data_IF_357804975606
#
_entry.id   IF_357804975606
#
_cell.length_a   1.000
_cell.length_b   1.000
_cell.length_c   1.000
_cell.angle_alpha   90.00
_cell.angle_beta   90.00
_cell.angle_gamma   90.00
#
_symmetry.space_group_name_H-M   'P 1'
#
loop_
_entity.id
_entity.type
_entity.pdbx_description
1 polymer ?
#
# COMPACT_ATOMS: atom_id res chain seq x y z
N UNK A 1 41.52 26.61 -15.49
CA UNK A 1 40.78 26.69 -16.66
C UNK A 1 39.15 26.80 -15.84
N UNK A 2 38.53 28.24 -16.20
CA UNK A 2 37.21 28.54 -15.64
C UNK A 2 36.20 27.73 -16.35
N UNK A 3 35.81 26.88 -15.40
CA UNK A 3 34.20 25.94 -15.60
C UNK A 3 33.13 27.11 -15.43
N UNK A 4 32.11 26.29 -16.42
CA UNK A 4 30.97 27.26 -17.53
C UNK A 4 30.01 25.81 -17.31
N UNK A 5 29.32 25.47 -16.50
CA UNK A 5 28.02 24.69 -16.47
C UNK A 5 26.12 25.42 -16.90
N UNK A 6 25.69 25.02 -17.31
CA UNK A 6 24.32 25.76 -17.47
C UNK A 6 23.64 24.68 -16.52
N UNK A 7 22.76 25.17 -15.20
CA UNK A 7 21.88 24.34 -14.54
C UNK A 7 20.13 24.90 -14.55
N UNK A 8 19.85 24.56 -13.68
CA UNK A 8 18.63 24.68 -13.30
C UNK A 8 18.41 25.17 -12.05
N UNK A 9 17.53 26.64 -11.95
CA UNK A 9 17.64 27.34 -10.32
C UNK A 9 16.81 26.29 -9.44
N UNK A 10 17.48 25.49 -8.28
CA UNK A 10 16.37 24.39 -7.20
C UNK A 10 14.81 25.67 -6.75
N UNK A 11 14.84 26.87 -6.39
CA UNK A 11 14.17 27.89 -6.13
C UNK A 11 13.36 27.82 -7.07
N UNK A 12 13.61 28.73 -8.25
CA UNK A 12 12.88 29.01 -9.43
C UNK A 12 12.75 28.74 -10.68
N UNK A 13 13.38 27.54 -10.33
CA UNK A 13 13.42 26.44 -11.79
C UNK A 13 14.13 27.10 -13.32
N UNK A 14 14.70 28.46 -13.15
CA UNK A 14 15.12 29.60 -14.28
C UNK A 14 16.27 28.79 -14.61
N UNK A 15 17.01 27.96 -15.94
CA UNK A 15 18.09 27.87 -16.19
C UNK A 15 19.44 29.20 -16.19
N UNK A 16 20.24 28.78 -15.47
CA UNK A 16 21.34 29.94 -15.28
C UNK A 16 22.46 29.59 -15.20
N UNK A 17 23.84 30.33 -15.72
CA UNK A 17 25.35 29.92 -16.00
C UNK A 17 25.64 29.73 -14.86
N UNK A 18 26.67 28.72 -14.34
CA UNK A 18 26.86 28.60 -13.22
C UNK A 18 28.65 28.76 -13.67
N UNK A 19 29.20 28.82 -12.44
CA UNK A 19 30.86 28.94 -12.30
C UNK A 19 31.40 27.64 -11.72
N UNK A 20 30.67 27.33 -11.18
CA UNK A 20 31.24 25.86 -9.84
C UNK A 20 30.36 25.06 -10.14
N UNK A 21 30.67 23.75 -9.57
CA UNK A 21 30.00 22.28 -9.37
C UNK A 21 29.04 22.32 -8.37
N UNK A 22 29.61 23.08 -7.34
CA UNK A 22 28.34 23.62 -6.48
C UNK A 22 27.48 24.10 -6.08
N UNK A 23 27.28 25.04 -7.01
CA UNK A 23 26.44 26.71 -6.98
C UNK A 23 24.80 25.88 -7.69
N UNK A 24 24.05 25.80 -6.80
CA UNK A 24 22.24 25.31 -6.65
C UNK A 24 21.57 26.39 -7.54
N UNK A 25 21.56 27.76 -7.38
CA UNK A 25 21.11 28.57 -7.44
C UNK A 25 21.27 29.86 -8.37
N UNK A 26 20.35 30.57 -9.07
CA UNK A 26 21.01 31.30 -9.83
C UNK A 26 20.97 32.44 -9.19
N UNK A 27 21.05 33.16 -8.30
CA UNK A 27 20.69 34.72 -7.44
C UNK A 27 21.19 34.22 -6.09
N UNK A 28 21.75 35.16 -5.03
CA UNK A 28 21.74 35.08 -3.50
C UNK A 28 20.44 34.98 -3.28
N UNK A 29 19.65 36.09 -3.95
CA UNK A 29 17.85 36.10 -3.09
C UNK A 29 17.05 34.57 -3.29
N UNK A 30 17.22 33.53 -4.40
CA UNK A 30 16.89 32.54 -4.92
C UNK A 30 17.03 31.49 -3.61
N UNK A 31 18.45 31.30 -3.34
CA UNK A 31 19.61 31.17 -2.29
C UNK A 31 19.01 31.34 -1.07
N UNK A 32 18.16 32.85 -0.03
CA UNK A 32 17.74 33.09 1.10
C UNK A 32 16.43 32.77 1.34
N UNK A 33 15.69 32.75 0.04
CA UNK A 33 13.97 32.23 0.02
C UNK A 33 14.07 31.15 -0.12
N UNK A 34 14.81 29.78 -0.88
CA UNK A 34 14.85 28.80 -0.39
C UNK A 34 15.30 28.27 1.16
N UNK A 35 16.24 28.66 1.67
CA UNK A 35 16.69 28.42 3.28
C UNK A 35 15.50 28.49 3.82
N UNK A 36 14.77 30.11 4.02
CA UNK A 36 13.96 30.52 4.66
C UNK A 36 12.18 29.71 4.41
N UNK A 37 12.13 29.50 3.20
CA UNK A 37 10.75 28.23 3.24
C UNK A 37 11.46 27.00 3.94
N UNK A 38 12.71 26.40 3.88
CA UNK A 38 12.77 25.24 4.38
C UNK A 38 12.42 25.40 5.70
N UNK A 39 13.25 26.46 6.37
CA UNK A 39 13.22 26.51 7.88
C UNK A 39 11.20 26.75 7.87
N UNK A 40 10.60 27.25 7.28
CA UNK A 40 9.24 27.54 7.78
C UNK A 40 8.60 25.96 7.21
N UNK A 41 8.70 25.44 6.39
CA UNK A 41 8.30 24.28 6.58
C UNK A 41 8.62 22.85 7.34
N UNK A 42 10.16 22.98 7.78
CA UNK A 42 10.04 22.43 9.24
C UNK A 42 9.36 22.97 10.15
N UNK A 43 9.02 24.44 10.10
CA UNK A 43 8.34 24.68 11.80
C UNK A 43 7.28 24.19 11.37
N UNK A 44 6.66 24.00 10.48
CA UNK A 44 5.14 24.10 9.79
C UNK A 44 4.92 21.88 10.49
N UNK A 45 6.04 21.30 9.68
CA UNK A 45 6.26 19.42 10.27
C UNK A 45 6.20 19.64 11.29
N UNK A 46 7.34 20.15 12.11
CA UNK A 46 7.11 20.04 13.90
C UNK A 46 5.75 20.57 14.41
N UNK A 47 5.67 21.63 14.24
CA UNK A 47 3.90 21.96 14.76
C UNK A 47 2.89 20.68 14.73
N UNK A 48 2.98 20.46 13.28
CA UNK A 48 2.21 19.63 12.98
C UNK A 48 2.42 17.89 13.25
N UNK A 49 3.23 17.18 13.53
CA UNK A 49 3.99 16.45 14.30
C UNK A 49 3.43 16.39 15.92
N UNK A 50 3.95 17.56 16.40
CA UNK A 50 3.32 17.96 17.68
C UNK A 50 1.81 17.69 18.07
N UNK A 51 0.86 18.89 16.73
CA UNK A 51 -0.27 18.08 17.38
C UNK A 51 -0.65 16.83 17.36
N UNK A 52 -0.57 16.33 16.53
CA UNK A 52 -0.91 14.50 15.67
C UNK A 52 -0.02 13.78 17.30
N UNK A 53 1.03 14.05 17.89
CA UNK A 53 1.49 13.32 19.09
C UNK A 53 0.25 13.78 20.16
N UNK A 54 -0.12 15.27 20.62
CA UNK A 54 -0.70 15.30 21.66
C UNK A 54 -2.40 15.08 21.28
N UNK A 55 -2.58 14.23 19.77
CA UNK A 55 -3.94 13.96 19.73
C UNK A 55 -3.91 12.38 19.85
N UNK A 56 -2.57 11.50 19.53
CA UNK A 56 -2.26 10.59 19.83
C UNK A 56 -2.14 9.92 21.23
N UNK A 57 -1.74 11.01 22.21
CA UNK A 57 -1.46 10.73 23.71
C UNK A 57 -2.88 10.81 24.28
N UNK A 58 -3.46 12.08 23.64
CA UNK A 58 -4.77 11.79 24.25
C UNK A 58 -5.77 11.03 23.96
N UNK A 59 -5.72 10.35 22.57
CA UNK A 59 -6.08 9.12 22.76
C UNK A 59 -5.92 7.88 23.48
N UNK A 60 -4.81 7.94 23.91
CA UNK A 60 -4.02 6.52 24.79
C UNK A 60 -5.07 6.53 26.02
N UNK A 61 -4.61 8.39 26.54
CA UNK A 61 -4.78 8.40 27.76
C UNK A 61 -6.92 8.14 28.04
N UNK A 62 -7.04 8.13 26.94
CA UNK A 62 -8.71 7.96 26.81
C UNK A 62 -9.09 5.92 27.92
N UNK A 63 -7.97 5.33 26.85
CA UNK A 63 -8.20 4.12 26.77
C UNK A 63 -7.49 3.63 28.53
N UNK A 64 -7.06 4.30 29.62
CA UNK A 64 -6.38 4.35 30.83
C UNK A 64 -7.66 4.55 31.50
N UNK A 65 -8.91 5.68 31.42
CA UNK A 65 -9.92 6.03 32.19
C UNK A 65 -11.28 5.47 31.71
N UNK A 66 -11.84 4.65 32.95
CA UNK A 66 -13.07 3.80 32.87
C UNK A 66 -14.22 4.51 32.74
N UNK A 67 -14.11 5.55 33.11
CA UNK A 67 -15.34 6.54 32.40
C UNK A 67 -15.21 7.68 31.46
N UNK A 68 -15.63 7.62 30.41
CA UNK A 68 -15.35 9.05 29.40
C UNK A 68 -16.68 9.90 29.11
N UNK A 69 -16.80 11.12 28.67
CA UNK A 69 -17.38 11.73 28.37
C UNK A 69 -17.71 11.66 27.04
N UNK A 70 -18.90 12.44 26.45
CA UNK A 70 -19.58 11.88 25.22
C UNK A 70 -18.19 12.55 23.94
N UNK A 71 -17.73 13.51 24.69
CA UNK A 71 -16.51 13.72 23.23
C UNK A 71 -15.82 13.12 23.02
N UNK A 72 -15.12 12.63 24.05
CA UNK A 72 -14.31 11.37 23.83
C UNK A 72 -15.05 9.84 23.37
N UNK A 73 -15.65 9.90 23.32
CA UNK A 73 -16.67 8.53 22.55
C UNK A 73 -16.77 8.99 21.05
N UNK A 74 -17.50 10.49 20.96
CA UNK A 74 -17.11 10.50 19.57
C UNK A 74 -15.63 10.60 19.22
N UNK A 75 -14.70 11.15 19.54
CA UNK A 75 -13.91 10.55 19.24
C UNK A 75 -13.22 9.58 19.02
N UNK A 76 -13.02 8.46 19.70
CA UNK A 76 -13.05 6.69 19.93
C UNK A 76 -13.84 6.42 18.81
N UNK A 77 -14.78 6.32 18.33
CA UNK A 77 -15.65 5.98 17.76
C UNK A 77 -15.39 6.47 16.22
N UNK A 78 -14.91 7.58 16.14
CA UNK A 78 -14.96 8.55 14.70
C UNK A 78 -16.15 9.05 14.10
N UNK A 79 -17.31 9.13 15.07
CA UNK A 79 -18.91 9.84 14.48
C UNK A 79 -18.81 11.22 15.77
N UNK A 80 -20.00 12.02 15.09
CA UNK A 80 -20.50 13.15 15.61
C UNK A 80 -20.77 13.04 17.23
N UNK A 81 -20.43 14.23 17.45
CA UNK A 81 -21.39 14.15 19.28
C UNK A 81 -22.74 13.30 19.09
N UNK A 82 -23.50 14.12 18.06
CA UNK A 82 -24.84 14.00 17.73
C UNK A 82 -25.35 12.84 17.61
N UNK A 83 -24.64 11.92 17.13
CA UNK A 83 -24.76 10.30 16.71
C UNK A 83 -24.17 9.75 18.05
N UNK A 84 -22.99 10.55 19.27
CA UNK A 84 -23.55 9.61 20.53
C UNK A 84 -24.08 10.07 21.54
N UNK A 85 -24.92 11.09 21.17
CA UNK A 85 -25.95 11.47 22.07
C UNK A 85 -27.48 10.65 21.32
N UNK A 86 -27.61 10.40 20.13
CA UNK A 86 -28.41 9.96 19.34
C UNK A 86 -28.48 8.09 19.76
N UNK A 87 -27.15 7.48 20.01
CA UNK A 87 -27.11 6.02 20.68
C UNK A 87 -27.17 6.23 22.29
N UNK A 88 -27.10 6.87 22.99
CA UNK A 88 -27.31 7.17 24.29
C UNK A 88 -29.16 7.14 24.23
N UNK A 89 -29.15 7.90 24.01
CA UNK A 89 -31.26 7.92 23.44
C UNK A 89 -32.06 6.81 23.16
N UNK A 90 -31.30 6.35 21.95
CA UNK A 90 -31.77 4.77 21.66
C UNK A 90 -31.22 3.73 22.54
N UNK A 91 -30.82 4.01 23.55
CA UNK A 91 -30.69 2.80 24.65
C UNK A 91 -29.32 1.96 24.49
N UNK A 92 -29.16 2.45 23.44
CA UNK A 92 -27.57 1.72 22.68
C UNK A 92 -26.10 1.27 23.55
N UNK A 93 -25.97 2.68 24.18
CA UNK A 93 -24.92 3.11 24.84
C UNK A 93 -25.17 3.51 26.20
N UNK A 94 -25.02 2.65 27.40
CA UNK A 94 -24.92 2.81 28.81
C UNK A 94 -24.55 4.19 29.08
N UNK A 95 -25.04 4.60 30.13
CA UNK A 95 -24.57 6.17 30.69
C UNK A 95 -25.37 6.45 31.76
N UNK A 96 -24.65 7.07 32.49
CA UNK A 96 -24.57 7.70 33.55
C UNK A 96 -24.72 9.38 33.27
N UNK A 97 -26.34 10.04 33.54
CA UNK A 97 -26.39 11.31 33.90
C UNK A 97 -25.65 11.75 35.29
N UNK A 98 -24.53 12.70 35.55
CA UNK A 98 -24.62 13.28 36.72
C UNK A 98 -25.33 14.92 36.99
N UNK A 99 -25.52 15.45 35.70
CA UNK A 99 -25.98 16.71 36.09
C UNK A 99 -26.10 17.21 34.09
N UNK A 100 -27.01 18.12 34.06
CA UNK A 100 -27.67 18.42 32.37
C UNK A 100 -26.62 18.20 31.41
N UNK A 101 -25.52 18.69 31.83
CA UNK A 101 -24.17 18.43 30.96
C UNK A 101 -23.28 17.81 31.27
N UNK A 102 -22.90 16.86 31.57
CA UNK A 102 -22.17 15.32 32.79
C UNK A 102 -22.76 14.17 32.27
N UNK A 103 -22.79 13.79 31.48
CA UNK A 103 -22.89 12.46 30.81
C UNK A 103 -21.39 11.91 31.01
N UNK A 104 -21.58 10.57 31.43
CA UNK A 104 -20.55 9.82 31.68
C UNK A 104 -20.79 8.31 30.88
N UNK A 105 -20.08 7.40 30.21
CA UNK A 105 -20.47 6.41 29.61
C UNK A 105 -19.03 6.09 29.91
N UNK A 106 -19.17 4.24 30.01
CA UNK A 106 -18.27 3.44 30.68
C UNK A 106 -17.71 3.05 28.98
N UNK A 107 -16.48 2.89 29.93
CA UNK A 107 -15.23 2.29 28.49
C UNK A 107 -15.82 1.42 28.00
N UNK A 108 -15.64 0.51 29.09
CA UNK A 108 -16.25 -1.28 28.85
C UNK A 108 -17.33 -1.00 27.93
N UNK A 109 -18.51 -0.53 28.06
CA UNK A 109 -19.91 -0.55 26.89
C UNK A 109 -19.61 -0.62 25.55
N UNK A 110 -18.77 0.69 25.18
CA UNK A 110 -18.54 1.29 24.05
C UNK A 110 -17.48 -0.16 23.01
N UNK A 111 -16.10 -0.75 23.95
CA UNK A 111 -16.22 -2.24 23.69
C UNK A 111 -16.78 -3.21 23.28
N UNK A 112 -18.04 -3.64 24.35
CA UNK A 112 -18.84 -4.49 24.09
C UNK A 112 -19.67 -4.27 23.02
N UNK A 113 -19.59 -2.69 22.50
CA UNK A 113 -20.44 -2.45 21.39
C UNK A 113 -20.23 -2.85 20.10
N UNK A 114 -18.61 -2.56 19.77
CA UNK A 114 -17.43 -2.40 19.11
C UNK A 114 -17.11 -4.06 18.62
N UNK A 115 -17.18 -4.71 19.98
CA UNK A 115 -16.89 -6.40 19.50
C UNK A 115 -18.58 -7.63 19.36
N UNK A 116 -19.45 -6.61 19.98
CA UNK A 116 -20.99 -6.83 19.21
C UNK A 116 -21.03 -6.85 17.97
N UNK A 117 -20.36 -5.78 17.43
CA UNK A 117 -20.86 -4.95 16.08
C UNK A 117 -19.50 -6.19 15.28
N UNK A 118 -18.59 -6.41 15.72
CA UNK A 118 -17.60 -7.22 14.88
C UNK A 118 -18.20 -8.10 14.91
N UNK A 119 -18.83 -9.10 15.86
CA UNK A 119 -19.38 -10.21 15.80
C UNK A 119 -20.77 -10.34 14.76
N UNK A 120 -21.61 -9.36 14.97
CA UNK A 120 -22.75 -8.93 13.73
C UNK A 120 -21.79 -8.51 12.73
N UNK A 121 -21.07 -8.19 12.17
CA UNK A 121 -20.61 -7.76 11.27
C UNK A 121 -19.60 -8.77 10.65
N UNK A 122 -19.92 -10.27 10.74
CA UNK A 122 -19.86 -11.58 10.18
C UNK A 122 -20.99 -12.30 9.49
N UNK A 123 -22.02 -11.10 9.61
CA UNK A 123 -23.72 -11.33 9.26
C UNK A 123 -24.04 -10.14 9.29
N UNK A 124 -23.77 -9.32 8.04
CA UNK A 124 -24.03 -7.97 7.70
C UNK A 124 -25.99 -7.68 7.95
N UNK A 125 -26.07 -6.94 8.87
CA UNK A 125 -27.23 -6.22 9.35
C UNK A 125 -27.29 -5.22 8.50
N UNK A 126 -28.40 -4.44 7.64
CA UNK A 126 -28.96 -3.15 7.17
C UNK A 126 -29.25 -2.24 8.63
N UNK A 127 -28.97 -1.20 8.53
CA UNK A 127 -29.48 -0.01 8.83
C UNK A 127 -29.59 0.97 7.75
N UNK A 128 -30.78 0.90 7.22
CA UNK A 128 -31.30 1.71 6.83
C UNK A 128 -31.46 3.31 7.51
N UNK A 129 -31.17 4.67 6.56
CA UNK A 129 -31.61 5.40 6.32
C UNK A 129 -32.53 5.83 5.48
N UNK A 130 -34.26 5.51 5.81
CA UNK A 130 -35.20 5.72 5.09
C UNK A 130 -35.50 7.05 4.60
N UNK A 131 -34.91 7.83 3.72
CA UNK A 131 -34.82 8.42 3.09
C UNK A 131 -34.82 8.69 1.37
N UNK A 132 -36.08 8.50 0.96
CA UNK A 132 -36.24 8.74 -0.73
C UNK A 132 -34.98 8.59 -1.74
N UNK A 133 -34.94 8.06 -2.81
CA UNK A 133 -35.18 7.87 -3.73
C UNK A 133 -34.58 6.21 -4.69
N UNK A 134 -35.24 6.03 -5.37
CA UNK A 134 -34.86 4.70 -6.34
C UNK A 134 -34.33 3.46 -6.19
N UNK A 135 -34.96 2.81 -6.19
CA UNK A 135 -35.00 0.93 -5.95
C UNK A 135 -33.56 0.37 -6.85
N UNK A 136 -32.80 0.10 -6.38
CA UNK A 136 -31.38 -0.55 -7.47
C UNK A 136 -31.45 -1.95 -6.49
N UNK A 137 -31.91 -3.32 -6.69
CA UNK A 137 -31.11 -4.13 -6.41
C UNK A 137 -30.09 -4.18 -5.46
N UNK A 138 -29.57 -4.69 -4.75
CA UNK A 138 -28.37 -4.31 -3.85
C UNK A 138 -27.25 -5.43 -4.15
N UNK A 139 -27.71 -6.39 -4.64
CA UNK A 139 -26.77 -7.81 -4.30
C UNK A 139 -26.26 -8.11 -6.00
N UNK A 140 -25.74 -7.36 -6.79
CA UNK A 140 -25.21 -7.54 -7.94
C UNK A 140 -24.45 -6.45 -8.99
N UNK A 141 -23.40 -6.68 -9.62
CA UNK A 141 -22.76 -6.22 -10.87
C UNK A 141 -24.03 -5.88 -12.14
N UNK A 142 -24.05 -4.86 -12.80
CA UNK A 142 -24.60 -4.74 -13.64
C UNK A 142 -23.44 -5.12 -15.06
N UNK A 143 -23.90 -5.38 -16.44
CA UNK A 143 -23.03 -5.68 -17.34
C UNK A 143 -22.00 -4.40 -17.70
N UNK A 144 -22.70 -3.12 -17.60
CA UNK A 144 -22.38 -1.66 -17.99
C UNK A 144 -21.36 -1.36 -16.34
N UNK A 145 -21.61 -1.85 -15.48
CA UNK A 145 -20.29 -1.36 -14.59
C UNK A 145 -19.32 -2.51 -14.74
N UNK A 146 -19.71 -3.74 -14.72
CA UNK A 146 -18.33 -4.54 -15.11
C UNK A 146 -17.82 -4.04 -16.45
N UNK A 147 -18.72 -3.55 -17.56
CA UNK A 147 -17.38 -2.92 -18.77
C UNK A 147 -16.68 -2.08 -18.34
N UNK A 148 -16.94 -0.91 -17.33
CA UNK A 148 -16.12 0.05 -17.16
C UNK A 148 -15.00 -0.32 -16.02
N UNK A 149 -15.25 -1.43 -15.09
CA UNK A 149 -14.27 -1.94 -14.17
C UNK A 149 -13.39 -2.96 -14.88
N UNK A 150 -13.68 -3.98 -16.34
CA UNK A 150 -12.72 -4.64 -16.52
C UNK A 150 -12.33 -3.96 -17.48
N UNK A 151 -12.85 -3.04 -18.00
CA UNK A 151 -12.59 -2.35 -19.36
C UNK A 151 -11.71 -3.60 -20.58
N UNK A 152 -13.06 -4.03 -20.80
CA UNK A 152 -13.38 -5.04 -22.02
C UNK A 152 -14.84 -4.75 -23.04
N UNK A 153 -14.90 -4.97 -24.08
CA UNK A 153 -15.90 -4.90 -24.40
C UNK A 153 -16.66 -6.15 -24.25
N UNK A 154 -18.10 -6.06 -24.33
CA UNK A 154 -19.43 -6.55 -23.92
C UNK A 154 -19.37 -7.91 -24.42
N UNK A 155 -19.32 -8.49 -25.18
CA UNK A 155 -18.87 -9.59 -25.78
C UNK A 155 -17.77 -10.55 -24.79
N UNK A 156 -16.61 -9.48 -24.87
CA UNK A 156 -15.48 -10.30 -24.58
C UNK A 156 -16.11 -10.46 -22.84
N UNK A 157 -16.40 -9.45 -22.17
CA UNK A 157 -17.00 -9.41 -20.93
C UNK A 157 -17.82 -10.62 -20.68
N UNK A 158 -18.59 -11.04 -21.25
CA UNK A 158 -19.70 -12.08 -21.37
C UNK A 158 -19.23 -13.44 -21.44
N UNK A 159 -17.97 -13.95 -22.59
CA UNK A 159 -17.42 -15.10 -22.92
C UNK A 159 -16.49 -14.77 -21.27
N UNK A 160 -15.67 -14.37 -20.78
CA UNK A 160 -15.09 -14.07 -19.50
C UNK A 160 -15.57 -14.52 -18.59
N UNK A 161 -17.11 -14.33 -18.03
CA UNK A 161 -17.90 -14.52 -16.81
C UNK A 161 -18.27 -15.88 -16.83
N UNK A 162 -18.72 -16.55 -18.72
CA UNK A 162 -18.98 -17.50 -18.51
C UNK A 162 -17.93 -18.92 -18.58
N UNK A 163 -16.94 -18.44 -18.27
CA UNK A 163 -15.41 -19.37 -18.31
C UNK A 163 -15.61 -19.46 -17.01
N UNK A 164 -15.25 -18.19 -16.37
CA UNK A 164 -15.61 -18.68 -14.41
C UNK A 164 -16.75 -19.18 -14.09
N UNK A 165 -17.67 -19.64 -14.30
CA UNK A 165 -19.09 -19.74 -14.38
C UNK A 165 -19.75 -18.83 -13.13
N UNK A 166 -19.62 -17.68 -13.49
CA UNK A 166 -20.41 -16.58 -12.90
C UNK A 166 -21.45 -17.02 -12.90
N UNK A 167 -22.22 -16.46 -11.67
CA UNK A 167 -23.45 -16.93 -11.42
C UNK A 167 -24.55 -15.88 -11.84
N UNK A 168 -25.45 -15.81 -12.87
CA UNK A 168 -26.30 -14.23 -13.69
C UNK A 168 -27.37 -14.81 -13.03
N UNK A 169 -28.06 -13.26 -13.01
CA UNK A 169 -29.70 -13.37 -12.20
C UNK A 169 -30.53 -12.27 -13.34
N UNK A 170 -31.39 -12.39 -13.71
CA UNK A 170 -32.06 -11.32 -14.62
C UNK A 170 -33.42 -11.05 -13.35
N UNK A 171 -33.37 -9.59 -13.41
CA UNK A 171 -34.34 -8.80 -12.49
C UNK A 171 -34.98 -7.87 -13.45
N UNK A 172 -35.90 -7.60 -13.40
CA UNK A 172 -36.40 -7.22 -14.74
C UNK A 172 -35.99 -7.37 -16.06
N UNK A 173 -35.52 -6.03 -16.76
CA UNK A 173 -34.72 -6.00 -18.11
C UNK A 173 -33.34 -6.17 -18.13
N UNK A 174 -33.05 -5.68 -16.68
CA UNK A 174 -31.55 -5.71 -16.40
C UNK A 174 -30.94 -7.55 -15.79
N UNK A 175 -29.34 -7.65 -16.56
CA UNK A 175 -29.08 -9.14 -16.00
C UNK A 175 -27.86 -8.12 -14.97
N UNK A 176 -28.09 -8.80 -14.04
CA UNK A 176 -27.24 -9.18 -12.66
C UNK A 176 -26.10 -9.88 -12.05
N UNK A 177 -25.02 -9.54 -12.06
CA UNK A 177 -23.73 -10.84 -11.96
C UNK A 177 -23.69 -10.67 -9.58
N UNK A 178 -23.78 -11.68 -9.24
CA UNK A 178 -23.18 -11.89 -8.09
C UNK A 178 -21.74 -11.19 -7.73
N UNK A 179 -22.06 -10.13 -6.79
CA UNK A 179 -21.24 -9.45 -6.29
C UNK A 179 -19.67 -10.11 -6.32
N UNK A 180 -20.01 -11.21 -5.10
CA UNK A 180 -19.09 -12.02 -4.39
C UNK A 180 -18.17 -12.78 -5.30
N UNK A 181 -18.61 -13.08 -6.91
CA UNK A 181 -17.96 -13.81 -7.66
C UNK A 181 -17.29 -13.24 -8.28
N UNK A 182 -17.99 -12.12 -8.72
CA UNK A 182 -17.37 -10.64 -9.66
C UNK A 182 -15.95 -10.04 -8.58
N UNK A 183 -16.24 -10.20 -7.28
CA UNK A 183 -14.89 -9.00 -6.51
C UNK A 183 -13.93 -10.48 -6.28
N UNK A 184 -14.17 -11.75 -6.47
CA UNK A 184 -12.69 -12.81 -6.71
C UNK A 184 -12.40 -12.37 -7.58
N UNK A 185 -13.30 -12.49 -8.84
CA UNK A 185 -12.81 -12.59 -9.89
C UNK A 185 -11.83 -11.39 -10.19
N UNK A 186 -12.25 -10.14 -9.76
CA UNK A 186 -11.35 -9.15 -10.29
C UNK A 186 -10.44 -8.91 -9.24
N UNK A 187 -10.20 -9.53 -7.87
CA UNK A 187 -9.11 -9.75 -7.30
C UNK A 187 -8.18 -10.26 -7.74
N UNK A 188 -8.57 -12.03 -8.75
CA UNK A 188 -8.00 -12.55 -9.24
C UNK A 188 -6.80 -11.86 -10.69
N UNK A 189 -7.98 -10.74 -11.15
CA UNK A 189 -7.81 -10.18 -12.16
C UNK A 189 -6.70 -8.65 -12.12
N UNK A 190 -7.14 -8.31 -11.16
CA UNK A 190 -6.01 -6.85 -10.46
C UNK A 190 -4.49 -7.99 -9.94
N UNK A 191 -4.60 -9.13 -9.24
CA UNK A 191 -3.61 -9.68 -8.77
C UNK A 191 -2.61 -10.15 -9.67
N UNK A 192 -3.31 -10.54 -11.11
CA UNK A 192 -2.65 -10.62 -12.29
C UNK A 192 -2.20 -9.58 -13.36
N UNK A 193 -2.19 -8.49 -13.23
CA UNK A 193 -2.53 -7.16 -13.71
C UNK A 193 -1.56 -6.16 -13.20
N UNK A 194 -1.35 -6.10 -11.43
CA UNK A 194 -0.95 -5.10 -10.99
C UNK A 194 0.24 -5.43 -10.60
N UNK A 195 1.40 -5.74 -11.30
CA UNK A 195 2.91 -5.11 -11.24
C UNK A 195 3.14 -4.63 -12.17
N UNK A 196 3.78 -3.28 -12.12
CA UNK A 196 3.71 -2.14 -13.37
C UNK A 196 4.80 -2.55 -14.27
N UNK A 197 4.19 -3.16 -15.43
CA UNK A 197 4.69 -3.71 -16.57
C UNK A 197 4.34 -2.87 -17.88
N UNK A 198 3.76 -1.58 -17.81
CA UNK A 198 3.38 -0.66 -18.24
C UNK A 198 4.65 -0.31 -19.29
N UNK A 199 5.56 0.18 -18.76
CA UNK A 199 6.62 0.24 -19.44
C UNK A 199 8.13 -0.87 -20.24
N UNK A 200 7.44 -2.08 -19.58
CA UNK A 200 7.99 -3.04 -20.03
C UNK A 200 6.31 -3.46 -21.38
N UNK A 201 5.84 -3.38 -21.04
CA UNK A 201 5.13 -3.98 -22.44
C UNK A 201 5.23 -2.71 -23.71
N UNK A 202 5.58 -1.46 -23.49
CA UNK A 202 5.67 0.01 -24.03
C UNK A 202 7.60 -0.71 -24.86
N UNK A 203 8.59 -1.12 -24.01
CA UNK A 203 9.20 -1.37 -24.46
C UNK A 203 9.60 -2.39 -25.34
N UNK A 204 8.88 -4.13 -25.15
CA UNK A 204 8.57 -4.91 -26.14
C UNK A 204 8.04 -4.46 -27.24
N UNK A 205 6.88 -3.18 -27.22
CA UNK A 205 6.47 -2.73 -28.44
C UNK A 205 7.34 -2.32 -29.24
N UNK A 206 8.20 -1.53 -29.05
CA UNK A 206 9.28 -0.79 -29.17
C UNK A 206 10.13 -1.80 -30.24
N UNK A 207 10.50 -2.84 -29.50
CA UNK A 207 11.69 -4.01 -29.47
C UNK A 207 10.52 -4.72 -31.09
N UNK A 208 9.64 -5.01 -31.16
CA UNK A 208 8.94 -5.35 -32.23
C UNK A 208 9.00 -4.96 -33.46
N UNK A 209 8.93 -3.71 -33.23
CA UNK A 209 9.22 -2.67 -34.33
C UNK A 209 10.49 -2.16 -35.11
N UNK A 210 11.33 -2.82 -34.15
CA UNK A 210 12.66 -2.91 -34.73
C UNK A 210 12.84 -4.46 -35.58
N UNK A 211 13.39 -4.30 -36.86
CA UNK A 211 13.14 -5.95 -37.35
C UNK A 211 14.54 -6.65 -36.70
N UNK A 212 14.30 -7.73 -35.91
CA UNK A 212 15.09 -8.98 -35.42
C UNK A 212 15.02 -9.88 -36.16
N UNK A 213 15.78 -10.72 -36.12
CA UNK A 213 16.47 -12.23 -36.83
C UNK A 213 16.38 -13.40 -35.75
N UNK A 214 15.79 -14.53 -36.76
CA UNK A 214 15.92 -15.77 -35.34
C UNK A 214 17.19 -15.85 -34.41
N UNK A 215 18.47 -15.87 -34.83
CA UNK A 215 19.52 -15.85 -34.32
C UNK A 215 19.42 -15.19 -32.88
N UNK A 216 18.48 -14.28 -32.55
CA UNK A 216 18.20 -13.39 -31.16
C UNK A 216 16.75 -14.13 -31.19
N UNK A 217 16.37 -15.07 -30.84
CA UNK A 217 15.50 -15.54 -30.35
C UNK A 217 15.17 -17.13 -30.08
N UNK A 218 14.68 -17.45 -28.94
CA UNK A 218 14.49 -18.59 -28.53
C UNK A 218 13.14 -19.39 -28.90
N UNK A 219 13.33 -20.73 -29.22
CA UNK A 219 11.89 -21.52 -29.73
C UNK A 219 11.38 -21.55 -28.39
N UNK A 220 10.08 -21.53 -28.68
CA UNK A 220 9.35 -22.51 -26.89
C UNK A 220 9.95 -23.38 -26.76
N UNK A 221 10.31 -24.26 -26.71
CA UNK A 221 10.50 -24.83 -26.13
C UNK A 221 11.57 -25.10 -25.30
N UNK A 222 12.51 -23.85 -25.74
CA UNK A 222 13.67 -23.67 -24.73
C UNK A 222 13.49 -22.65 -24.11
N UNK A 223 12.48 -21.58 -24.08
CA UNK A 223 11.69 -21.06 -23.40
C UNK A 223 10.77 -21.42 -22.05
N UNK A 224 10.29 -22.88 -22.41
CA UNK A 224 9.79 -23.29 -21.60
C UNK A 224 10.82 -23.79 -20.35
N UNK A 225 12.06 -24.68 -21.37
CA UNK A 225 13.02 -25.12 -20.26
C UNK A 225 13.39 -23.76 -19.31
N UNK A 226 13.60 -22.93 -19.92
CA UNK A 226 14.33 -21.12 -18.82
C UNK A 226 13.27 -21.20 -17.98
N UNK A 227 11.86 -20.68 -18.16
CA UNK A 227 10.93 -20.09 -17.68
C UNK A 227 10.31 -21.11 -16.02
N UNK A 228 10.23 -22.19 -16.68
CA UNK A 228 9.74 -23.23 -15.68
C UNK A 228 8.59 -23.93 -15.94
N UNK A 229 8.32 -23.14 -16.83
CA UNK A 229 6.14 -22.91 -17.24
C UNK A 229 5.89 -24.11 -18.08
N UNK A 230 4.83 -24.69 -17.83
CA UNK A 230 4.00 -25.55 -19.38
C UNK A 230 3.51 -24.31 -20.31
N UNK A 231 3.83 -25.06 -21.58
CA UNK A 231 3.80 -24.47 -22.70
C UNK A 231 2.32 -23.57 -22.65
N UNK A 232 1.28 -23.95 -22.26
CA UNK A 232 -0.32 -23.80 -22.44
C UNK A 232 -0.18 -21.96 -21.80
N UNK A 233 0.51 -21.97 -20.31
CA UNK A 233 0.38 -20.84 -19.47
C UNK A 233 1.61 -19.87 -20.07
N UNK A 234 2.82 -19.93 -20.90
CA UNK A 234 3.39 -19.43 -21.46
C UNK A 234 3.49 -18.35 -22.69
N UNK A 235 2.08 -19.00 -23.53
CA UNK A 235 1.09 -18.26 -24.61
C UNK A 235 0.89 -17.24 -23.42
N UNK A 236 -0.01 -17.23 -22.65
CA UNK A 236 -0.61 -16.43 -21.91
C UNK A 236 -0.26 -15.07 -21.25
N UNK A 237 0.94 -15.57 -20.87
CA UNK A 237 2.50 -14.82 -20.54
C UNK A 237 2.46 -13.82 -21.38
N UNK A 238 2.97 -14.29 -22.47
CA UNK A 238 4.03 -13.62 -23.51
C UNK A 238 3.28 -13.11 -23.92
N UNK A 239 1.47 -13.05 -24.74
CA UNK A 239 0.46 -12.34 -25.06
C UNK A 239 0.44 -11.12 -23.88
N UNK A 240 0.46 -11.16 -22.38
CA UNK A 240 0.02 -10.21 -22.21
C UNK A 240 1.15 -9.33 -22.24
N UNK A 241 2.51 -9.95 -21.78
CA UNK A 241 3.67 -8.91 -22.04
C UNK A 241 4.13 -8.46 -22.96
N UNK A 242 3.57 -8.54 -24.21
CA UNK A 242 3.31 -8.13 -25.56
C UNK A 242 4.65 -8.76 -26.34
N UNK A 243 5.27 -9.72 -25.29
CA UNK A 243 6.36 -10.49 -25.91
C UNK A 243 7.01 -10.61 -27.33
N UNK A 244 8.13 -9.63 -27.86
CA UNK A 244 8.47 -9.83 -29.61
C UNK A 244 8.52 -11.42 -30.27
N UNK A 245 7.79 -11.76 -31.09
CA UNK A 245 8.18 -12.85 -31.38
C UNK A 245 8.04 -13.02 -33.05
N UNK A 246 8.97 -14.35 -33.55
CA UNK A 246 8.55 -14.34 -35.10
C UNK A 246 7.88 -15.95 -35.29
N UNK A 247 7.51 -15.88 -36.45
CA UNK A 247 6.64 -17.33 -36.84
C UNK A 247 7.48 -17.38 -37.90
N UNK A 248 7.71 -18.84 -38.42
CA UNK A 248 8.68 -19.50 -39.47
C UNK A 248 7.97 -20.85 -39.27
N UNK A 249 7.13 -21.02 -40.97
CA UNK A 249 6.51 -22.02 -40.81
C UNK A 249 5.46 -22.47 -39.49
N UNK A 250 5.34 -23.80 -38.96
CA UNK A 250 4.77 -24.09 -37.61
C UNK A 250 5.35 -23.23 -36.32
N UNK A 251 6.46 -23.59 -36.37
CA UNK A 251 7.26 -22.68 -35.01
C UNK A 251 7.24 -21.26 -35.14
N UNK A 252 7.17 -21.23 -33.20
CA UNK A 252 7.34 -19.86 -33.14
C UNK A 252 8.64 -19.71 -32.42
N UNK A 253 9.00 -18.12 -32.56
CA UNK A 253 10.17 -18.05 -31.43
C UNK A 253 10.05 -16.56 -30.64
N UNK A 254 10.74 -16.75 -29.74
CA UNK A 254 10.24 -15.33 -29.15
C UNK A 254 11.75 -14.76 -28.68
N UNK A 255 11.77 -13.62 -28.83
CA UNK A 255 13.31 -12.87 -28.71
C UNK A 255 14.04 -12.83 -27.21
N UNK A 256 15.43 -13.38 -27.28
CA UNK A 256 16.08 -13.91 -25.95
C UNK A 256 16.53 -12.81 -24.90
N UNK A 257 16.13 -11.17 -25.28
CA UNK A 257 16.35 -10.66 -24.34
C UNK A 257 15.65 -10.40 -23.71
N UNK A 258 14.38 -10.24 -23.90
CA UNK A 258 12.98 -9.94 -23.36
C UNK A 258 12.87 -11.55 -22.91
N UNK A 259 13.32 -12.74 -22.47
CA UNK A 259 12.83 -14.15 -22.29
C UNK A 259 13.76 -14.25 -20.96
N UNK A 260 14.84 -13.28 -20.96
CA UNK A 260 16.40 -13.41 -19.64
C UNK A 260 15.94 -12.00 -19.24
N UNK A 261 15.91 -11.48 -19.70
CA UNK A 261 14.83 -10.29 -18.33
C UNK A 261 13.63 -11.07 -17.66
N UNK A 262 12.51 -11.77 -17.83
CA UNK A 262 11.59 -12.52 -17.52
C UNK A 262 12.08 -13.62 -16.98
N UNK A 263 13.28 -14.08 -16.76
CA UNK A 263 13.39 -15.06 -16.55
C UNK A 263 14.29 -14.33 -14.82
N UNK A 264 15.27 -13.69 -15.56
CA UNK A 264 15.77 -12.35 -14.33
C UNK A 264 14.39 -11.95 -12.92
N UNK A 265 13.82 -11.68 -13.49
CA UNK A 265 12.19 -11.28 -12.82
C UNK A 265 11.68 -12.13 -11.98
N UNK A 266 11.71 -13.75 -12.54
CA UNK A 266 10.95 -15.06 -11.81
C UNK A 266 11.81 -15.33 -10.58
N UNK A 267 13.41 -15.27 -11.28
CA UNK A 267 14.40 -15.64 -10.15
C UNK A 267 14.20 -14.74 -8.90
N UNK A 268 14.11 -13.31 -8.98
CA UNK A 268 13.91 -12.65 -8.15
C UNK A 268 12.50 -12.33 -7.07
N UNK A 269 11.62 -12.96 -8.18
CA UNK A 269 10.47 -13.45 -7.37
C UNK A 269 10.52 -14.56 -6.63
N UNK A 270 11.15 -15.25 -6.85
CA UNK A 270 11.42 -16.52 -6.10
C UNK A 270 12.20 -16.95 -4.56
N UNK A 271 12.59 -15.45 -4.43
CA UNK A 271 13.12 -15.54 -2.69
C UNK A 271 11.82 -14.59 -1.93
N UNK A 272 11.18 -15.64 -1.07
CA UNK A 272 10.23 -14.87 -0.24
C UNK A 272 10.85 -14.38 0.79
N UNK A 273 11.39 -13.12 0.77
CA UNK A 273 11.99 -12.14 1.61
C UNK A 273 11.04 -11.95 3.29
N UNK A 274 11.74 -12.65 3.65
CA UNK A 274 11.56 -12.58 5.36
C UNK A 274 11.89 -11.43 6.19
N UNK A 275 11.30 -10.95 6.97
CA UNK A 275 11.66 -10.04 7.70
C UNK A 275 11.48 -10.05 9.06
N UNK A 276 12.47 -10.46 10.12
CA UNK A 276 12.66 -10.38 11.32
C UNK A 276 13.02 -9.36 12.54
N UNK A 277 12.33 -9.12 12.99
CA UNK A 277 12.93 -7.99 14.27
C UNK A 277 14.07 -8.83 15.48
N UNK A 278 14.66 -7.92 15.14
CA UNK A 278 16.30 -7.76 16.12
C UNK A 278 16.35 -7.42 17.09
N UNK A 279 17.32 -7.47 18.15
CA UNK A 279 17.66 -6.72 18.85
C UNK A 279 19.15 -6.27 18.61
N UNK A 280 20.16 -5.40 18.56
CA UNK A 280 21.44 -5.45 18.59
C UNK A 280 22.15 -4.59 20.05
N UNK A 281 22.88 -4.85 20.84
CA UNK A 281 23.51 -4.18 21.94
C UNK A 281 24.20 -3.35 21.28
N UNK A 282 23.83 -1.69 22.60
CA UNK A 282 24.22 -0.32 22.67
C UNK A 282 24.87 -0.30 23.75
N UNK A 283 25.38 1.14 23.86
CA UNK A 283 26.13 1.19 25.24
C UNK A 283 24.75 1.56 26.61
N UNK A 284 25.29 1.73 27.59
CA UNK A 284 23.93 2.03 28.52
C UNK A 284 23.24 1.16 29.02
N UNK A 285 23.44 -0.39 28.86
CA UNK A 285 22.56 -1.30 28.68
C UNK A 285 21.05 -1.71 28.06
N UNK A 286 21.22 -1.23 27.18
CA UNK A 286 20.20 -0.77 25.79
C UNK A 286 20.31 -1.68 24.74
N UNK A 287 19.23 -2.33 24.35
CA UNK A 287 19.79 -2.87 22.69
C UNK A 287 18.92 -2.04 21.83
N UNK A 288 19.17 -1.32 20.65
CA UNK A 288 18.40 -1.09 19.88
C UNK A 288 17.71 -2.19 18.61
N UNK A 289 16.25 -1.79 18.25
CA UNK A 289 15.67 -2.31 17.39
C UNK A 289 16.04 -2.27 15.91
N UNK A 290 16.06 -3.70 15.03
CA UNK A 290 15.88 -3.51 13.52
C UNK A 290 15.59 -4.76 13.24
N UNK A 291 15.16 -4.42 11.90
CA UNK A 291 14.73 -5.32 11.22
C UNK A 291 16.05 -6.04 10.16
N UNK A 292 15.73 -7.37 10.20
CA UNK A 292 16.83 -8.38 9.62
C UNK A 292 15.93 -8.82 8.49
N UNK A 293 16.26 -8.06 7.25
CA UNK A 293 15.28 -8.77 5.92
C UNK A 293 16.46 -9.57 4.98
N UNK A 294 15.85 -10.78 4.81
CA UNK A 294 16.59 -11.70 3.83
C UNK A 294 15.43 -12.50 2.90
N UNK A 295 16.12 -12.33 1.79
CA UNK A 295 17.67 -11.93 1.41
C UNK A 295 17.23 -10.60 1.35
N UNK A 296 18.73 -9.80 1.17
CA UNK A 296 19.26 -8.16 1.04
C UNK A 296 18.36 -7.32 -0.24
N UNK A 297 17.27 -6.28 0.38
CA UNK A 297 16.85 -5.45 -1.01
C UNK A 297 17.69 -4.60 -0.95
N UNK A 298 17.48 -4.24 -2.63
CA UNK A 298 18.35 -2.92 -2.97
C UNK A 298 17.96 -1.51 -2.40
N UNK A 299 18.70 -0.76 -2.14
CA UNK A 299 18.46 0.50 -1.42
C UNK A 299 17.67 1.06 -2.83
N UNK A 300 17.18 2.10 -3.38
CA UNK A 300 16.27 2.91 -4.21
C UNK A 300 17.00 4.08 -4.50
N UNK A 301 18.07 4.51 -4.09
CA UNK A 301 18.86 5.41 -4.96
C UNK A 301 20.41 4.99 -5.12
N UNK A 302 20.59 4.13 -4.55
CA UNK A 302 22.37 3.30 -4.45
C UNK A 302 22.42 1.79 -5.14
N UNK A 303 21.75 1.55 -5.46
CA UNK A 303 21.16 -0.17 -5.54
C UNK A 303 21.97 -1.02 -4.82
N UNK A 304 22.68 -0.61 -3.24
CA UNK A 304 23.24 -1.13 -2.50
C UNK A 304 22.38 -2.11 -2.09
N UNK A 305 22.87 -3.64 -1.70
CA UNK A 305 21.66 -4.43 -0.96
C UNK A 305 22.11 -4.39 0.52
N UNK A 306 20.73 -3.86 0.74
CA UNK A 306 20.37 -3.49 2.22
C UNK A 306 19.62 -4.54 3.09
N UNK A 307 20.39 -5.25 4.28
CA UNK A 307 19.73 -6.74 5.11
C UNK A 307 19.36 -5.85 5.83
N UNK A 308 20.02 -4.75 7.11
CA UNK A 308 19.26 -4.47 8.43
C UNK A 308 18.84 -3.04 8.21
N UNK A 309 17.87 -2.82 8.67
CA UNK A 309 17.12 -1.33 8.79
C UNK A 309 16.71 -0.91 10.22
N UNK A 310 17.67 -0.32 10.63
CA UNK A 310 17.01 0.15 12.12
C UNK A 310 16.53 1.22 12.61
N UNK A 311 15.58 0.48 13.93
CA UNK A 311 14.15 1.43 13.57
C UNK A 311 14.51 2.93 14.70
N UNK A 312 15.59 3.18 14.84
CA UNK A 312 16.24 4.45 15.96
C UNK A 312 15.63 4.22 17.17
N UNK A 313 14.88 2.99 17.68
CA UNK A 313 14.33 2.83 18.65
C UNK A 313 15.02 1.76 19.42
N UNK A 314 15.16 1.44 20.96
CA UNK A 314 15.88 0.96 21.66
C UNK A 314 14.84 0.20 23.13
N UNK A 315 15.46 -0.83 23.54
CA UNK A 315 14.74 -1.34 24.73
C UNK A 315 16.04 -1.30 25.41
N UNK A 316 15.52 -1.47 27.43
CA UNK A 316 16.73 -1.86 28.46
C UNK A 316 16.90 -3.23 28.21
N UNK A 317 18.29 -3.88 28.60
CA UNK A 317 18.33 -4.77 28.71
C UNK A 317 18.23 -5.64 29.82
N UNK A 318 17.71 -4.93 31.10
CA UNK A 318 17.65 -4.90 32.30
C UNK A 318 16.72 -4.08 33.05
N UNK A 319 15.59 -4.34 32.90
CA UNK A 319 14.51 -3.28 33.10
C UNK A 319 14.34 -3.23 34.49
N UNK A 320 14.42 -2.19 35.29
CA UNK A 320 14.75 -2.33 36.93
C UNK A 320 13.39 -1.37 36.86
N UNK A 321 12.50 -0.63 36.82
CA UNK A 321 11.54 0.04 37.07
C UNK A 321 10.13 -0.88 36.75
N UNK A 322 9.16 -0.31 36.82
CA UNK A 322 7.92 -0.50 35.91
C UNK A 322 7.87 0.63 35.24
N UNK A 323 8.03 1.73 35.12
CA UNK A 323 8.13 2.10 33.57
C UNK A 323 9.21 1.97 32.75
N UNK A 324 10.10 1.29 32.82
CA UNK A 324 11.25 1.09 32.16
C UNK A 324 10.33 -0.20 31.01
N UNK A 325 10.05 -1.48 32.30
CA UNK A 325 9.00 -2.58 31.64
C UNK A 325 7.66 -2.16 30.84
N UNK A 326 7.35 -1.38 31.11
CA UNK A 326 6.11 -0.27 30.75
C UNK A 326 6.95 -0.55 29.17
N UNK A 327 7.50 0.53 29.30
CA UNK A 327 8.62 1.37 27.48
C UNK A 327 8.47 -0.01 27.16
N UNK A 328 9.63 -0.86 27.24
CA UNK A 328 10.15 -2.01 26.71
C UNK A 328 8.65 -3.00 26.21
N UNK A 329 7.55 -3.17 26.55
CA UNK A 329 6.48 -3.52 26.09
C UNK A 329 5.75 -3.18 24.68
N UNK A 330 5.82 -1.57 25.40
CA UNK A 330 5.12 -0.84 24.04
C UNK A 330 6.27 -0.60 22.40
N UNK A 331 7.37 -0.33 22.95
CA UNK A 331 8.78 -0.49 22.02
C UNK A 331 8.89 -1.42 21.66
N UNK A 332 8.52 -2.77 22.01
CA UNK A 332 8.53 -4.22 21.29
C UNK A 332 7.25 -4.25 20.23
N UNK A 333 5.92 -3.70 20.98
CA UNK A 333 4.53 -4.14 19.77
C UNK A 333 5.11 -3.26 19.10
N UNK A 334 5.15 -1.91 19.02
CA UNK A 334 5.74 -1.20 17.95
C UNK A 334 6.49 -1.67 17.07
N UNK A 335 7.81 -2.28 17.19
CA UNK A 335 8.45 -3.04 16.66
C UNK A 335 7.86 -4.13 15.74
N UNK A 336 7.05 -4.51 16.32
CA UNK A 336 6.16 -5.95 15.74
C UNK A 336 5.53 -5.16 14.65
N UNK A 337 4.26 -4.18 14.93
CA UNK A 337 3.64 -3.56 13.99
C UNK A 337 4.42 -3.04 12.71
N UNK A 338 5.63 -2.64 12.72
CA UNK A 338 6.35 -1.85 11.61
C UNK A 338 7.04 -3.28 11.44
N UNK A 339 7.32 -4.02 12.10
CA UNK A 339 7.95 -5.92 11.03
C UNK A 339 6.90 -5.59 10.33
N UNK A 340 5.93 -5.81 10.82
CA UNK A 340 4.54 -6.53 9.93
C UNK A 340 4.24 -5.71 8.91
N UNK A 341 4.49 -3.85 9.04
CA UNK A 341 4.08 -3.35 7.81
C UNK A 341 5.02 -3.44 6.99
N UNK A 342 6.18 -3.21 7.35
CA UNK A 342 7.21 -4.01 6.42
C UNK A 342 7.46 -4.83 4.86
N UNK A 343 7.00 -6.00 6.07
CA UNK A 343 6.91 -7.44 5.62
C UNK A 343 5.94 -7.39 4.46
N UNK A 344 4.86 -6.82 4.73
CA UNK A 344 3.97 -6.29 3.18
C UNK A 344 4.48 -5.43 2.12
N UNK A 345 4.97 -4.18 2.98
CA UNK A 345 6.03 -3.44 1.51
C UNK A 345 7.00 -4.13 0.62
N UNK A 346 7.67 -4.80 1.31
CA UNK A 346 8.63 -6.04 0.36
C UNK A 346 8.35 -6.25 -0.07
N UNK A 347 7.19 -7.62 0.42
CA UNK A 347 6.34 -8.51 -0.49
C UNK A 347 5.61 -7.93 -2.07
N UNK A 348 4.57 -6.29 -1.80
CA UNK A 348 4.58 -5.85 -2.56
C UNK A 348 6.36 -4.75 -3.65
N UNK A 349 7.29 -5.41 -3.32
CA UNK A 349 7.99 -4.67 -4.25
C UNK A 349 8.78 -2.68 -3.67
N UNK A 350 7.69 -2.31 -2.86
CA UNK A 350 7.68 -1.26 -2.50
C UNK A 350 8.88 -1.21 -1.56
N UNK A 351 10.16 -0.34 -2.02
CA UNK A 351 11.49 0.01 -0.85
C UNK A 351 11.22 1.28 -0.62
N UNK A 352 10.60 2.43 -1.20
CA UNK A 352 10.88 3.93 -0.97
C UNK A 352 11.27 4.12 0.99
N UNK A 353 11.09 3.20 1.28
CA UNK A 353 11.13 3.87 3.34
C UNK A 353 12.56 3.02 3.38
N UNK A 354 13.53 2.84 1.91
CA UNK A 354 14.44 2.50 2.98
C UNK A 354 15.38 4.18 1.61
N UNK A 355 14.63 4.66 1.20
CA UNK A 355 15.47 6.61 0.86
C UNK A 355 14.98 6.90 2.36
N UNK A 356 16.21 8.03 2.76
CA UNK A 356 16.42 8.96 3.35
C UNK A 356 16.56 8.78 4.86
N UNK A 357 17.34 7.68 5.06
CA UNK A 357 18.00 7.15 6.22
C UNK A 357 19.79 7.15 5.90
#
# INVERSE_FOLDING_TARGET
MKIRVDKKCLQCGKAYLAFTIATRYCSKNCRSAFYKEQVRNLKIATSNHETLRQRIEYKMSLYETPFLKVGDVSFLLGCSKSNVYAMISTKKLRSVNLSERMIRLFREDIFFILEEHIKRDYYVVNKSRAGRENGLTENGYRIRELTSVFKKSKEALYAYLRRHKVPKSKVGREVLFSKDHIDKLYLNFIGRRYVGLEREREANLKLAKQKFGIRQCYSIEKCVAILGKPKELLYGVFNRRNVPKIKKGKKIFALKIVIDEMYGLIKKEGFVRKVTLRKKAISKGRSTLFLDIYPPVPHPETGAPIRKYYLKMYVFDKPHTEVERRSNKETLMLGELIRAQKQIEILQLQFSFLAGN
#
